data_IF_578620435147
#
_entry.id   IF_578620435147
#
_cell.length_a   1.000
_cell.length_b   1.000
_cell.length_c   1.000
_cell.angle_alpha   90.00
_cell.angle_beta   90.00
_cell.angle_gamma   90.00
#
_symmetry.space_group_name_H-M   'P 1'
#
loop_
_entity.id
_entity.type
_entity.pdbx_description
1 polymer ?
#
# COMPACT_ATOMS: atom_id res chain seq x y z
N UNK A 1 -25.68 -4.34 30.43
CA UNK A 1 -24.08 -5.46 30.62
C UNK A 1 -23.07 -5.34 29.29
N UNK A 2 -22.03 -5.47 29.44
CA UNK A 2 -21.33 -5.56 28.20
C UNK A 2 -19.96 -6.92 28.31
N UNK A 3 -19.93 -7.09 27.13
CA UNK A 3 -18.53 -8.02 27.12
C UNK A 3 -18.11 -7.90 26.09
N UNK A 4 -17.76 -9.59 25.44
CA UNK A 4 -16.98 -9.69 24.75
C UNK A 4 -17.62 -11.34 24.24
N UNK A 5 -17.72 -11.74 23.32
CA UNK A 5 -18.12 -13.17 22.52
C UNK A 5 -16.82 -13.55 21.45
N UNK A 6 -16.51 -14.71 21.62
CA UNK A 6 -15.58 -15.74 21.18
C UNK A 6 -15.53 -16.33 20.11
N UNK A 7 -17.27 -16.79 20.32
CA UNK A 7 -17.59 -18.65 19.63
C UNK A 7 -19.25 -18.28 19.83
N UNK A 8 -19.85 -18.72 18.40
CA UNK A 8 -20.97 -18.59 18.05
C UNK A 8 -21.62 -19.24 19.76
N UNK A 9 -21.93 -19.81 20.49
CA UNK A 9 -21.98 -20.59 21.25
C UNK A 9 -22.38 -19.30 22.92
N UNK A 10 -21.85 -18.49 22.81
CA UNK A 10 -21.18 -17.63 23.44
C UNK A 10 -22.69 -16.46 23.52
N UNK A 11 -22.45 -16.14 21.75
CA UNK A 11 -23.96 -15.54 21.29
C UNK A 11 -25.16 -15.90 21.48
N UNK A 12 -25.46 -17.76 21.18
CA UNK A 12 -26.80 -17.74 21.48
C UNK A 12 -26.93 -17.91 22.78
N UNK A 13 -25.76 -18.19 23.59
CA UNK A 13 -26.37 -17.79 25.12
C UNK A 13 -27.11 -16.45 25.64
N UNK A 14 -26.27 -15.18 24.76
CA UNK A 14 -26.74 -14.54 24.82
C UNK A 14 -28.31 -14.04 24.54
N UNK A 15 -28.51 -14.05 23.32
CA UNK A 15 -30.03 -14.07 22.73
C UNK A 15 -31.04 -15.09 23.71
N UNK A 16 -30.60 -15.91 24.09
CA UNK A 16 -31.64 -17.26 24.94
C UNK A 16 -31.93 -15.88 26.34
N UNK A 17 -30.77 -15.80 26.95
CA UNK A 17 -30.74 -14.44 27.80
C UNK A 17 -31.67 -13.50 28.00
N UNK A 18 -31.31 -12.81 26.55
CA UNK A 18 -31.95 -11.69 26.23
C UNK A 18 -33.67 -11.54 26.42
N UNK A 19 -34.45 -11.59 27.35
CA UNK A 19 -36.20 -11.65 27.31
C UNK A 19 -36.69 -10.18 26.46
N UNK A 20 -36.23 -9.42 26.56
CA UNK A 20 -36.38 -7.97 25.78
C UNK A 20 -35.29 -7.03 25.58
N UNK A 21 -35.50 -5.81 24.90
CA UNK A 21 -34.43 -4.97 24.57
C UNK A 21 -33.72 -4.79 23.05
N UNK A 22 -32.45 -4.29 23.83
CA UNK A 22 -31.58 -4.02 22.91
C UNK A 22 -30.35 -4.57 22.97
N UNK A 23 -29.40 -5.03 22.11
CA UNK A 23 -28.40 -5.94 21.72
C UNK A 23 -27.56 -5.22 21.06
N UNK A 24 -26.52 -4.46 20.93
CA UNK A 24 -25.23 -3.84 19.98
C UNK A 24 -24.43 -4.84 20.13
N UNK A 25 -23.87 -5.45 19.02
CA UNK A 25 -22.39 -6.13 18.48
C UNK A 25 -22.10 -5.63 17.50
N UNK A 26 -20.43 -5.25 18.13
CA UNK A 26 -19.91 -4.14 17.39
C UNK A 26 -18.63 -5.21 16.96
N UNK A 27 -17.90 -5.02 15.75
CA UNK A 27 -16.56 -5.92 15.54
C UNK A 27 -15.67 -4.37 15.60
N UNK A 28 -14.53 -4.48 16.49
CA UNK A 28 -13.85 -3.63 16.44
C UNK A 28 -12.50 -3.31 15.38
N UNK A 29 -12.57 -2.39 14.62
CA UNK A 29 -11.69 -1.93 13.85
C UNK A 29 -12.48 -2.17 12.32
N UNK A 30 -13.48 -2.82 12.00
CA UNK A 30 -14.68 -2.76 10.71
C UNK A 30 -15.00 -1.47 10.83
N UNK A 31 -15.80 -0.92 11.60
CA UNK A 31 -16.65 -0.04 11.47
C UNK A 31 -18.47 -0.56 11.59
N UNK A 32 -17.82 -2.14 11.96
CA UNK A 32 -19.37 -2.90 11.16
C UNK A 32 -19.96 -2.83 12.38
N UNK A 33 -21.20 -2.75 12.85
CA UNK A 33 -22.07 -2.98 13.90
C UNK A 33 -23.61 -3.79 13.33
N UNK A 34 -23.81 -4.80 14.03
CA UNK A 34 -25.57 -5.08 14.10
C UNK A 34 -25.94 -5.05 15.58
N UNK A 35 -27.70 -4.04 14.91
CA UNK A 35 -28.06 -3.40 16.43
C UNK A 35 -29.23 -4.17 16.66
N UNK A 36 -29.31 -5.28 17.31
CA UNK A 36 -30.36 -6.23 17.18
C UNK A 36 -31.47 -5.62 18.41
N UNK A 37 -33.20 -5.89 17.92
CA UNK A 37 -33.64 -5.32 19.41
C UNK A 37 -34.84 -6.79 19.66
N UNK A 38 -35.32 -7.21 20.94
CA UNK A 38 -35.45 -8.87 20.87
C UNK A 38 -37.19 -7.82 22.03
N UNK A 39 -37.94 -8.94 21.23
CA UNK A 39 -38.88 -8.60 21.30
C UNK A 39 -40.05 -9.41 21.45
N UNK A 40 -40.47 -10.64 22.86
CA UNK A 40 -41.67 -11.15 22.58
C UNK A 40 -41.04 -12.96 21.99
N UNK A 41 -40.18 -12.33 21.72
CA UNK A 41 -39.50 -14.07 20.41
C UNK A 41 -39.07 -13.22 19.05
N UNK A 42 -39.78 -11.89 19.10
CA UNK A 42 -38.84 -11.64 17.64
C UNK A 42 -37.29 -10.79 17.68
N UNK A 43 -36.92 -10.65 16.63
CA UNK A 43 -35.86 -10.08 16.64
C UNK A 43 -35.68 -9.28 15.56
N UNK A 44 -35.41 -7.52 16.08
CA UNK A 44 -35.53 -6.80 14.92
C UNK A 44 -34.20 -6.00 14.43
N UNK A 45 -33.67 -5.71 13.43
CA UNK A 45 -32.55 -5.54 13.07
C UNK A 45 -32.76 -3.90 12.83
N UNK A 46 -32.00 -3.06 13.90
CA UNK A 46 -32.75 -1.49 13.58
C UNK A 46 -31.35 -1.02 12.76
N UNK A 47 -30.25 -1.42 12.74
CA UNK A 47 -29.24 -0.76 11.05
C UNK A 47 -29.33 -1.20 9.98
N UNK A 48 -30.05 -1.90 9.34
CA UNK A 48 -30.20 -2.36 8.06
C UNK A 48 -30.61 -0.92 6.98
N UNK A 49 -29.56 -0.22 6.96
CA UNK A 49 -29.52 0.67 6.15
C UNK A 49 -29.70 -0.13 4.60
N UNK A 50 -29.44 -1.00 3.91
CA UNK A 50 -29.53 -1.20 2.70
C UNK A 50 -31.20 -2.00 2.16
N UNK A 51 -31.68 -2.37 3.68
CA UNK A 51 -33.01 -2.86 3.67
C UNK A 51 -33.34 -4.61 3.05
N UNK A 52 -31.85 -5.29 3.24
CA UNK A 52 -31.78 -6.41 3.03
C UNK A 52 -32.65 -7.23 4.01
N UNK A 53 -32.76 -8.94 3.50
CA UNK A 53 -34.12 -9.43 3.89
C UNK A 53 -33.08 -9.57 5.68
N UNK A 54 -33.78 -9.77 7.07
CA UNK A 54 -33.34 -9.53 8.06
C UNK A 54 -32.23 -11.10 7.62
N UNK A 55 -32.41 -12.50 7.64
CA UNK A 55 -31.61 -13.57 7.34
C UNK A 55 -30.30 -13.20 6.99
N UNK A 56 -30.58 -12.64 5.43
CA UNK A 56 -29.09 -12.04 4.95
C UNK A 56 -28.53 -10.70 5.75
N UNK A 57 -29.08 -10.35 6.30
CA UNK A 57 -28.25 -9.36 7.01
C UNK A 57 -27.17 -9.70 7.95
N UNK A 58 -28.13 -10.24 8.87
CA UNK A 58 -27.57 -11.23 10.03
C UNK A 58 -26.43 -12.24 9.53
N UNK A 59 -26.66 -13.10 8.48
CA UNK A 59 -25.82 -13.96 7.92
C UNK A 59 -24.46 -13.05 7.99
N UNK A 60 -24.04 -12.47 6.92
CA UNK A 60 -23.44 -11.62 6.30
C UNK A 60 -22.88 -11.32 7.55
N UNK A 61 -23.20 -10.37 8.63
CA UNK A 61 -22.54 -10.27 9.57
C UNK A 61 -21.82 -11.13 10.19
N UNK A 62 -22.63 -12.41 10.67
CA UNK A 62 -21.81 -13.31 11.26
C UNK A 62 -20.44 -13.66 10.71
N UNK A 63 -20.61 -13.82 9.17
CA UNK A 63 -19.92 -14.48 8.19
C UNK A 63 -18.76 -13.52 8.10
N UNK A 64 -18.05 -11.93 8.64
CA UNK A 64 -17.86 -11.28 8.39
C UNK A 64 -17.13 -11.58 9.74
N UNK A 65 -18.02 -11.41 10.89
CA UNK A 65 -16.86 -11.92 12.27
C UNK A 65 -16.38 -13.00 12.47
N UNK A 66 -16.74 -14.20 11.80
CA UNK A 66 -16.08 -15.40 11.89
C UNK A 66 -14.77 -15.51 10.91
N UNK A 67 -14.98 -15.08 10.16
CA UNK A 67 -13.86 -14.74 9.00
C UNK A 67 -12.80 -13.55 9.66
N UNK A 68 -13.10 -12.93 10.18
CA UNK A 68 -11.87 -11.86 10.96
C UNK A 68 -11.13 -12.42 11.58
N UNK A 69 -11.75 -13.67 12.69
CA UNK A 69 -10.80 -14.15 13.98
C UNK A 69 -10.42 -13.23 14.98
N UNK A 70 -12.14 -12.02 14.88
CA UNK A 70 -11.85 -11.01 16.02
C UNK A 70 -12.87 -11.49 16.84
N UNK A 71 -12.44 -10.22 17.93
CA UNK A 71 -13.40 -10.84 19.08
C UNK A 71 -14.65 -9.99 18.90
N UNK A 72 -15.92 -10.23 19.16
CA UNK A 72 -17.17 -9.24 19.06
C UNK A 72 -17.29 -8.58 20.17
N UNK A 73 -18.09 -7.36 20.40
CA UNK A 73 -17.94 -7.04 21.94
C UNK A 73 -19.69 -6.78 21.70
N UNK A 74 -19.82 -6.72 22.65
CA UNK A 74 -21.38 -6.35 22.88
C UNK A 74 -21.84 -5.67 23.99
N UNK A 75 -23.23 -5.16 23.75
CA UNK A 75 -23.69 -4.20 24.34
C UNK A 75 -25.12 -4.29 24.86
N UNK A 76 -25.44 -5.49 26.01
CA UNK A 76 -26.84 -5.39 26.19
C UNK A 76 -27.65 -4.42 27.32
N UNK A 77 -28.65 -3.53 26.71
CA UNK A 77 -29.47 -2.15 27.01
C UNK A 77 -30.71 -3.28 27.29
N UNK A 78 -30.99 -4.09 28.50
CA UNK A 78 -32.41 -4.46 28.60
C UNK A 78 -33.83 -3.35 28.53
N UNK A 79 -33.44 -1.97 29.30
CA UNK A 79 -34.74 -1.09 29.30
C UNK A 79 -34.70 -0.29 28.01
N UNK A 80 -34.45 -0.40 26.66
CA UNK A 80 -34.42 -0.22 25.63
C UNK A 80 -35.46 -0.77 24.90
N UNK A 81 -36.42 -0.11 24.38
CA UNK A 81 -38.21 -0.63 23.87
C UNK A 81 -37.40 -0.71 22.03
N UNK A 82 -37.97 -1.33 21.71
CA UNK A 82 -38.37 -1.68 20.21
C UNK A 82 -39.33 -0.93 19.76
N UNK A 83 -38.40 -0.20 18.36
CA UNK A 83 -39.57 0.84 17.90
C UNK A 83 -40.61 0.61 17.17
N UNK A 84 -41.66 0.69 17.19
CA UNK A 84 -42.97 0.21 16.36
C UNK A 84 -42.97 0.29 14.85
N UNK A 85 -41.60 0.92 14.45
CA UNK A 85 -41.94 1.25 13.11
C UNK A 85 -41.18 0.29 12.27
N UNK A 86 -40.46 -1.11 12.93
CA UNK A 86 -39.62 -2.22 11.86
C UNK A 86 -40.48 -3.34 11.51
N UNK A 87 -41.31 -2.75 10.37
CA UNK A 87 -41.36 -4.25 9.86
C UNK A 87 -40.94 -5.53 9.42
N UNK A 88 -40.36 -5.57 8.99
CA UNK A 88 -39.28 -7.17 9.17
C UNK A 88 -38.72 -7.59 10.34
N UNK A 89 -38.89 -8.69 10.69
CA UNK A 89 -38.93 -9.31 12.07
C UNK A 89 -38.30 -10.49 11.73
N UNK A 90 -37.23 -11.00 12.78
CA UNK A 90 -36.83 -12.76 12.64
C UNK A 90 -37.13 -13.10 14.11
N UNK A 91 -37.73 -14.33 13.86
CA UNK A 91 -37.98 -15.75 15.25
C UNK A 91 -36.77 -15.66 15.75
N UNK A 92 -36.51 -16.03 17.31
CA UNK A 92 -34.91 -16.42 17.86
C UNK A 92 -34.46 -17.92 17.12
N UNK A 93 -35.87 -18.38 17.40
CA UNK A 93 -35.75 -20.08 16.42
C UNK A 93 -34.97 -20.08 15.32
N UNK A 94 -35.13 -19.43 13.82
CA UNK A 94 -34.64 -18.93 13.09
C UNK A 94 -33.46 -18.58 12.99
N UNK A 95 -33.18 -17.53 13.49
CA UNK A 95 -31.72 -17.08 14.41
C UNK A 95 -30.90 -17.93 14.58
N UNK A 96 -31.42 -18.83 15.70
CA UNK A 96 -30.56 -20.51 15.69
C UNK A 96 -30.03 -20.99 14.79
N UNK A 97 -30.99 -21.45 13.84
CA UNK A 97 -31.04 -22.08 12.73
C UNK A 97 -29.83 -21.53 11.91
N UNK A 98 -29.65 -20.57 11.92
CA UNK A 98 -28.39 -19.76 10.61
C UNK A 98 -27.17 -19.96 11.60
N UNK A 99 -26.95 -19.30 13.36
CA UNK A 99 -25.60 -19.88 13.44
C UNK A 99 -25.50 -21.32 14.14
N UNK A 100 -26.35 -22.27 13.93
CA UNK A 100 -26.30 -23.44 13.78
C UNK A 100 -25.57 -24.01 12.56
N UNK A 101 -25.31 -23.58 11.64
CA UNK A 101 -25.06 -24.03 10.78
C UNK A 101 -23.82 -24.56 10.46
N UNK A 102 -23.29 -25.79 10.05
CA UNK A 102 -22.62 -26.63 10.02
C UNK A 102 -21.57 -25.81 9.24
N UNK A 103 -21.61 -24.98 7.92
CA UNK A 103 -21.12 -24.64 7.12
C UNK A 103 -19.96 -23.49 7.71
N UNK A 104 -20.86 -22.83 8.96
CA UNK A 104 -19.79 -21.60 9.61
C UNK A 104 -18.15 -21.86 9.87
N UNK A 105 -18.00 -23.26 10.11
CA UNK A 105 -16.80 -23.74 10.51
C UNK A 105 -15.87 -23.98 9.06
N UNK A 106 -16.16 -23.94 8.57
CA UNK A 106 -15.39 -23.76 6.94
C UNK A 106 -15.59 -21.93 6.26
N UNK A 107 -16.00 -21.34 7.04
CA UNK A 107 -15.70 -19.73 6.63
C UNK A 107 -14.16 -19.33 7.26
N UNK A 108 -13.68 -19.73 8.29
CA UNK A 108 -12.18 -19.54 9.22
C UNK A 108 -11.42 -20.05 7.52
N UNK A 109 -11.56 -21.37 7.10
CA UNK A 109 -10.45 -21.55 6.18
C UNK A 109 -10.32 -20.68 4.42
N UNK A 110 -11.54 -19.64 4.18
CA UNK A 110 -11.58 -19.01 3.28
C UNK A 110 -10.05 -18.18 3.06
N UNK A 111 -9.42 -18.24 2.26
CA UNK A 111 -8.93 -16.62 1.89
C UNK A 111 -9.50 -15.45 1.91
N UNK A 112 -8.47 -14.40 3.05
CA UNK A 112 -8.51 -13.04 2.75
C UNK A 112 -9.38 -12.27 1.55
N UNK A 113 -8.18 -12.48 0.43
CA UNK A 113 -7.85 -12.62 -0.88
C UNK A 113 -7.59 -13.96 -1.83
N UNK A 114 -8.82 -13.79 -2.67
CA UNK A 114 -8.46 -14.69 -3.85
C UNK A 114 -8.78 -14.56 -4.95
N UNK A 115 -8.64 -15.39 -5.77
CA UNK A 115 -8.95 -15.51 -7.26
C UNK A 115 -9.56 -16.59 -7.75
N UNK A 116 -10.36 -16.67 -9.03
CA UNK A 116 -10.94 -18.09 -9.36
C UNK A 116 -10.17 -18.16 -9.91
N UNK A 117 -9.65 -19.67 -9.93
CA UNK A 117 -8.71 -20.87 -11.12
C UNK A 117 -9.53 -21.21 -11.74
N UNK A 118 -10.48 -21.66 -11.58
CA UNK A 118 -11.68 -22.54 -12.44
C UNK A 118 -12.84 -22.10 -12.40
N UNK A 119 -13.44 -22.39 -13.23
CA UNK A 119 -15.17 -21.93 -13.14
C UNK A 119 -15.75 -23.23 -14.23
N UNK A 120 -16.71 -23.76 -13.27
CA UNK A 120 -18.07 -24.34 -14.51
C UNK A 120 -19.28 -23.56 -14.76
N UNK A 121 -19.44 -23.05 -15.74
CA UNK A 121 -20.42 -22.36 -16.00
C UNK A 121 -21.78 -22.27 -15.64
N UNK A 122 -22.24 -23.67 -15.77
CA UNK A 122 -23.89 -23.69 -15.66
C UNK A 122 -24.16 -23.24 -14.65
N UNK A 123 -23.73 -23.30 -13.14
CA UNK A 123 -24.65 -22.96 -11.95
C UNK A 123 -23.59 -21.26 -11.54
N UNK A 124 -22.60 -20.80 -12.06
CA UNK A 124 -22.32 -19.86 -11.09
C UNK A 124 -22.79 -18.17 -11.45
N UNK A 125 -22.91 -17.69 -10.57
CA UNK A 125 -23.52 -15.79 -10.59
C UNK A 125 -22.60 -15.27 -11.34
N UNK A 126 -23.25 -14.00 -12.57
CA UNK A 126 -22.66 -13.55 -13.50
C UNK A 126 -21.09 -12.77 -12.74
N UNK A 127 -21.55 -12.11 -12.14
CA UNK A 127 -20.33 -11.33 -11.38
C UNK A 127 -18.80 -12.40 -10.53
N UNK A 128 -19.35 -13.26 -10.60
CA UNK A 128 -18.16 -14.39 -10.80
C UNK A 128 -17.51 -14.85 -12.06
N UNK A 129 -17.90 -15.00 -12.92
CA UNK A 129 -17.25 -14.94 -14.01
C UNK A 129 -17.14 -14.17 -14.86
N UNK A 130 -17.53 -12.63 -14.34
CA UNK A 130 -16.51 -11.05 -14.81
C UNK A 130 -15.28 -11.37 -14.05
N UNK A 131 -14.95 -11.38 -12.82
CA UNK A 131 -13.89 -11.79 -12.20
C UNK A 131 -13.01 -12.71 -12.59
N UNK A 132 -13.47 -13.85 -12.85
CA UNK A 132 -12.93 -14.97 -13.68
C UNK A 132 -12.57 -14.40 -15.11
N UNK A 133 -12.97 -13.91 -16.07
CA UNK A 133 -12.54 -13.80 -16.94
C UNK A 133 -11.55 -12.37 -16.91
N UNK A 134 -11.44 -11.42 -16.06
CA UNK A 134 -10.71 -10.07 -15.79
C UNK A 134 -9.53 -10.94 -14.98
N UNK A 135 -9.00 -12.43 -14.33
CA UNK A 135 -8.21 -12.86 -13.24
C UNK A 135 -8.45 -11.28 -12.39
N UNK A 136 -9.61 -10.71 -11.72
CA UNK A 136 -9.77 -10.10 -10.46
C UNK A 136 -9.53 -10.86 -9.31
N UNK A 137 -8.58 -10.53 -8.29
CA UNK A 137 -8.81 -10.85 -7.32
C UNK A 137 -9.92 -10.45 -6.26
N UNK A 138 -10.54 -10.98 -5.86
CA UNK A 138 -12.04 -11.43 -4.74
C UNK A 138 -11.90 -10.78 -3.39
N UNK A 139 -12.37 -9.75 -2.69
CA UNK A 139 -12.40 -9.66 -1.61
C UNK A 139 -14.36 -10.32 -0.60
N UNK A 140 -14.12 -10.81 0.58
CA UNK A 140 -15.31 -10.86 1.08
C UNK A 140 -16.07 -9.89 1.01
N UNK A 141 -15.80 -8.29 1.28
CA UNK A 141 -16.37 -7.28 1.08
C UNK A 141 -17.05 -7.08 -0.82
N UNK A 142 -16.59 -7.49 -1.60
CA UNK A 142 -17.05 -7.70 -3.02
C UNK A 142 -18.12 -8.48 -3.39
N UNK A 143 -17.71 -9.79 -2.54
CA UNK A 143 -18.92 -10.85 -2.41
C UNK A 143 -20.49 -10.23 -1.65
N UNK A 144 -20.21 -9.30 -0.82
CA UNK A 144 -21.18 -9.16 -0.20
C UNK A 144 -21.83 -8.08 -0.49
N UNK A 145 -21.17 -7.08 -1.19
CA UNK A 145 -21.99 -6.27 -2.28
C UNK A 145 -22.25 -6.66 -3.34
N UNK A 146 -22.08 -8.31 -3.71
CA UNK A 146 -23.01 -8.38 -4.40
C UNK A 146 -24.26 -9.46 -4.45
N UNK A 147 -24.78 -9.48 -2.93
CA UNK A 147 -25.23 -10.68 -2.10
C UNK A 147 -25.17 -11.61 -2.36
N UNK A 148 -23.72 -11.80 -2.41
CA UNK A 148 -23.10 -13.35 -2.46
C UNK A 148 -22.88 -14.17 -0.73
N UNK A 149 -22.94 -14.74 0.03
CA UNK A 149 -23.07 -14.99 1.06
C UNK A 149 -21.53 -15.83 1.06
N UNK A 150 -20.57 -15.76 2.17
CA UNK A 150 -19.63 -16.79 2.24
C UNK A 150 -20.27 -18.01 1.94
N UNK A 151 -21.28 -18.43 2.65
CA UNK A 151 -21.99 -19.97 2.77
C UNK A 151 -21.98 -20.40 1.23
N UNK A 152 -22.93 -19.49 0.64
CA UNK A 152 -23.33 -19.67 -0.88
C UNK A 152 -21.83 -19.57 -1.85
N UNK A 153 -20.42 -19.11 -1.19
CA UNK A 153 -19.39 -19.20 -1.54
C UNK A 153 -18.55 -20.87 -1.72
N UNK A 154 -18.76 -21.06 -0.35
CA UNK A 154 -18.63 -22.32 0.20
C UNK A 154 -19.58 -23.90 -0.42
N UNK A 155 -21.02 -23.64 -1.15
CA UNK A 155 -21.42 -24.62 -1.70
C UNK A 155 -21.04 -24.33 -2.97
N UNK A 156 -20.90 -23.31 -3.49
CA UNK A 156 -20.57 -23.14 -4.63
C UNK A 156 -18.62 -24.08 -5.19
N UNK A 157 -17.88 -23.86 -3.76
CA UNK A 157 -16.78 -24.77 -3.77
C UNK A 157 -17.06 -26.45 -3.36
N UNK A 158 -17.78 -26.53 -2.89
CA UNK A 158 -18.29 -28.08 -2.76
C UNK A 158 -18.48 -28.96 -3.83
N UNK A 159 -19.49 -28.23 -4.39
CA UNK A 159 -20.24 -28.50 -5.52
C UNK A 159 -19.20 -28.98 -6.96
N UNK A 160 -18.18 -27.81 -6.81
CA UNK A 160 -16.67 -28.38 -7.72
C UNK A 160 -17.28 -27.59 -9.02
N UNK A 161 -18.54 -26.10 -8.40
CA UNK A 161 -19.11 -25.06 -9.56
C UNK A 161 -17.62 -24.10 -9.60
N UNK A 162 -16.95 -23.81 -8.65
CA UNK A 162 -15.24 -22.92 -8.65
C UNK A 162 -14.72 -23.36 -7.92
N UNK A 163 -12.99 -23.19 -8.65
CA UNK A 163 -12.12 -23.14 -7.15
C UNK A 163 -11.40 -22.14 -7.17
N UNK A 164 -11.17 -21.83 -5.84
CA UNK A 164 -10.33 -20.62 -5.77
C UNK A 164 -9.02 -20.84 -5.32
N UNK A 165 -8.27 -19.98 -5.61
CA UNK A 165 -6.76 -19.79 -5.09
C UNK A 165 -6.13 -18.46 -4.01
N UNK A 166 -5.72 -18.56 -2.69
CA UNK A 166 -5.53 -17.59 -2.48
C UNK A 166 -4.15 -16.90 -2.99
N UNK A 167 -4.45 -15.11 -3.11
CA UNK A 167 -3.47 -14.12 -3.61
C UNK A 167 -2.80 -13.81 -2.83
N UNK A 168 -1.04 -14.57 -2.80
CA UNK A 168 -0.05 -13.34 -1.71
C UNK A 168 -0.17 -11.69 -2.10
N UNK A 169 0.19 -11.62 -0.86
CA UNK A 169 -0.34 -9.74 -1.28
C UNK A 169 1.70 -9.34 -2.04
N UNK A 170 2.40 -10.61 -1.98
CA UNK A 170 3.49 -9.65 -2.90
C UNK A 170 3.43 -9.86 -4.04
N UNK A 171 2.41 -10.79 -4.86
CA UNK A 171 2.40 -10.44 -6.26
C UNK A 171 1.33 -9.39 -6.97
N UNK A 172 0.59 -9.35 -6.40
CA UNK A 172 -0.67 -7.73 -5.98
C UNK A 172 0.46 -6.68 -5.97
N UNK A 173 1.58 -6.42 -5.59
CA UNK A 173 2.47 -4.80 -6.01
C UNK A 173 2.14 -4.98 -7.59
N UNK A 174 1.46 -3.89 -8.01
CA UNK A 174 1.04 -3.54 -9.31
C UNK A 174 2.96 -3.41 -9.84
N UNK A 175 2.97 -4.89 -10.84
CA UNK A 175 4.63 -4.63 -11.50
C UNK A 175 4.67 -2.98 -11.49
N UNK A 176 3.73 -1.77 -12.10
CA UNK A 176 4.35 -0.61 -12.40
C UNK A 176 4.43 0.02 -11.12
N UNK A 177 4.17 0.00 -10.01
CA UNK A 177 4.83 0.92 -9.01
C UNK A 177 6.06 0.25 -8.42
N UNK A 178 6.34 -0.93 -8.70
CA UNK A 178 8.08 -1.54 -8.59
C UNK A 178 8.73 -0.89 -9.43
N UNK A 179 8.61 -1.11 -10.70
CA UNK A 179 9.37 -0.40 -11.76
C UNK A 179 9.60 1.25 -11.43
N UNK A 180 8.44 2.39 -11.36
CA UNK A 180 8.61 3.45 -10.83
C UNK A 180 9.14 3.56 -9.75
N UNK A 181 9.55 2.47 -8.25
CA UNK A 181 10.39 2.97 -7.37
C UNK A 181 12.15 2.48 -7.74
N UNK A 182 11.84 1.41 -8.46
CA UNK A 182 13.23 0.92 -9.17
C UNK A 182 14.18 1.94 -9.96
N UNK A 183 13.44 3.11 -10.96
CA UNK A 183 13.83 3.93 -11.55
C UNK A 183 14.30 4.92 -10.74
N UNK A 184 13.04 5.81 -9.64
CA UNK A 184 13.37 6.43 -9.22
C UNK A 184 15.13 6.20 -8.43
N UNK A 185 15.06 5.22 -7.79
CA UNK A 185 16.02 4.62 -6.86
C UNK A 185 17.52 4.74 -8.02
N UNK A 186 17.16 4.46 -9.10
CA UNK A 186 18.61 4.45 -10.13
C UNK A 186 18.96 6.15 -10.30
N UNK A 187 17.88 6.47 -10.48
CA UNK A 187 17.77 8.13 -10.78
C UNK A 187 18.27 9.21 -9.69
N UNK A 188 18.19 8.71 -8.50
CA UNK A 188 18.99 8.69 -6.87
C UNK A 188 20.24 8.83 -7.17
N UNK A 189 20.49 7.67 -7.17
CA UNK A 189 22.12 6.99 -7.37
C UNK A 189 23.10 7.87 -8.32
N UNK A 190 22.01 7.88 -9.64
CA UNK A 190 23.31 8.58 -10.80
C UNK A 190 22.99 10.43 -10.49
N UNK A 191 21.93 10.95 -10.01
CA UNK A 191 22.23 12.08 -9.43
C UNK A 191 23.34 12.27 -8.13
N UNK A 192 23.09 11.54 -7.23
CA UNK A 192 24.12 11.13 -6.15
C UNK A 192 25.95 11.08 -6.32
N UNK A 193 26.13 10.39 -7.78
CA UNK A 193 27.12 9.73 -7.94
C UNK A 193 27.90 10.81 -9.30
N UNK A 194 27.30 11.38 -10.11
CA UNK A 194 27.36 12.25 -10.95
C UNK A 194 28.53 13.58 -10.35
N UNK A 195 27.71 14.03 -9.47
CA UNK A 195 28.78 15.56 -9.04
C UNK A 195 30.11 15.27 -8.51
N UNK A 196 29.77 14.22 -7.69
CA UNK A 196 31.63 13.52 -6.70
C UNK A 196 32.39 13.40 -8.08
N UNK A 197 32.12 12.84 -9.21
CA UNK A 197 32.80 12.38 -10.57
C UNK A 197 33.28 14.20 -10.88
N UNK A 198 32.39 14.59 -11.46
CA UNK A 198 32.71 15.96 -12.05
C UNK A 198 33.46 16.76 -11.42
N UNK A 199 33.44 16.52 -10.37
CA UNK A 199 34.40 17.44 -9.10
C UNK A 199 35.53 17.24 -9.15
N UNK A 200 36.00 15.82 -8.77
CA UNK A 200 37.01 15.17 -9.31
C UNK A 200 37.82 15.54 -10.15
N UNK A 201 36.86 14.84 -11.73
CA UNK A 201 37.55 15.53 -12.84
C UNK A 201 37.95 17.39 -13.09
N UNK A 202 36.87 17.68 -12.51
CA UNK A 202 37.18 19.04 -13.06
C UNK A 202 38.64 19.87 -12.01
N UNK A 203 38.97 19.43 -11.20
CA UNK A 203 39.92 19.47 -9.92
C UNK A 203 41.64 18.87 -10.53
N UNK A 204 41.78 17.52 -11.15
CA UNK A 204 42.26 17.11 -11.73
C UNK A 204 42.65 17.84 -13.11
N UNK A 205 42.04 18.34 -14.04
CA UNK A 205 42.67 19.01 -15.14
C UNK A 205 42.79 20.74 -14.59
N UNK A 206 42.10 21.07 -13.45
CA UNK A 206 42.97 22.33 -12.96
C UNK A 206 44.02 22.64 -12.63
N UNK A 207 44.48 21.35 -12.02
CA UNK A 207 45.74 21.17 -11.82
C UNK A 207 46.96 20.94 -12.82
N UNK A 208 46.43 20.16 -13.89
CA UNK A 208 47.15 19.89 -14.73
C UNK A 208 47.38 21.06 -15.80
N UNK A 209 46.41 22.32 -16.01
CA UNK A 209 46.41 23.12 -16.48
C UNK A 209 47.35 24.18 -15.62
N UNK A 210 47.36 24.51 -14.21
CA UNK A 210 48.49 25.31 -13.55
C UNK A 210 49.69 24.99 -13.34
N UNK A 211 50.08 23.46 -14.17
CA UNK A 211 51.26 23.04 -14.49
C UNK A 211 51.70 23.51 -15.54
N UNK A 212 50.87 23.59 -16.71
CA UNK A 212 51.09 24.19 -17.98
C UNK A 212 51.16 25.93 -18.14
N UNK A 213 50.52 26.09 -17.09
CA UNK A 213 50.76 27.36 -17.16
C UNK A 213 52.21 27.93 -16.51
N UNK A 214 52.56 27.36 -15.35
CA UNK A 214 53.71 27.71 -14.66
C UNK A 214 55.01 27.04 -15.27
N UNK A 215 54.68 26.03 -15.86
CA UNK A 215 56.02 25.85 -17.00
C UNK A 215 56.52 27.01 -17.77
N UNK A 216 55.14 27.50 -19.06
CA UNK A 216 55.24 28.32 -19.63
C UNK A 216 55.80 29.57 -19.33
N UNK A 217 55.33 30.00 -17.68
CA UNK A 217 55.82 31.15 -16.83
C UNK A 217 57.19 31.20 -16.87
N UNK A 218 58.26 29.99 -16.53
CA UNK A 218 59.32 29.60 -16.68
C UNK A 218 59.92 29.49 -17.75
N UNK A 219 59.48 29.16 -19.05
CA UNK A 219 59.83 29.27 -19.70
C UNK A 219 59.91 30.67 -20.98
N UNK A 220 59.59 31.43 -20.27
CA UNK A 220 59.02 32.50 -20.75
C UNK A 220 58.09 32.42 -22.11
N UNK A 221 57.33 31.30 -22.23
CA UNK A 221 56.53 31.61 -23.94
C UNK A 221 54.73 32.45 -23.24
N UNK A 222 54.13 32.85 -24.36
CA UNK A 222 52.93 33.53 -24.07
C UNK A 222 52.11 32.32 -23.98
N UNK A 223 51.63 32.28 -22.68
CA UNK A 223 50.34 31.64 -21.90
C UNK A 223 48.82 32.12 -22.72
N UNK A 224 48.55 30.94 -23.59
CA UNK A 224 47.01 30.54 -23.94
C UNK A 224 46.49 30.34 -23.37
N UNK A 225 44.96 30.33 -23.81
CA UNK A 225 43.54 30.39 -23.11
C UNK A 225 43.75 28.59 -23.10
N UNK A 226 43.43 27.70 -22.21
CA UNK A 226 43.19 26.29 -22.57
C UNK A 226 41.80 25.93 -22.79
N UNK A 227 41.26 24.87 -23.21
CA UNK A 227 39.92 24.95 -23.26
C UNK A 227 39.48 23.22 -22.42
N UNK A 228 38.69 23.63 -21.59
CA UNK A 228 37.98 22.86 -20.44
C UNK A 228 36.83 22.08 -21.11
N UNK A 229 37.04 20.86 -20.09
CA UNK A 229 35.89 20.09 -20.05
C UNK A 229 34.16 20.82 -20.62
N UNK A 230 32.90 20.30 -20.86
CA UNK A 230 32.03 21.00 -21.23
C UNK A 230 31.57 22.13 -21.18
N UNK A 231 32.60 23.07 -22.27
CA UNK A 231 32.63 24.11 -22.75
C UNK A 231 32.69 25.00 -21.34
N UNK A 232 33.72 24.93 -21.37
CA UNK A 232 34.27 25.80 -20.31
C UNK A 232 36.01 26.41 -20.71
N UNK A 233 36.46 27.17 -19.92
CA UNK A 233 37.73 27.11 -20.40
C UNK A 233 38.54 27.80 -18.76
N UNK A 234 39.98 27.90 -19.83
CA UNK A 234 41.03 27.95 -18.75
C UNK A 234 41.52 29.21 -18.66
N UNK A 235 41.12 30.41 -18.30
CA UNK A 235 41.74 31.77 -18.58
C UNK A 235 43.10 31.87 -17.35
N UNK A 236 44.27 32.33 -18.17
CA UNK A 236 45.28 33.05 -17.47
C UNK A 236 45.43 34.19 -17.07
N UNK A 237 45.10 35.05 -16.07
CA UNK A 237 44.78 36.42 -15.66
C UNK A 237 46.45 37.07 -15.10
N UNK A 238 47.11 37.69 -16.08
CA UNK A 238 48.19 38.37 -16.01
C UNK A 238 48.03 39.38 -14.36
N UNK A 239 47.02 40.16 -14.15
CA UNK A 239 47.01 41.11 -13.41
C UNK A 239 47.12 40.67 -11.99
N UNK A 240 46.38 39.35 -11.98
CA UNK A 240 46.04 38.97 -9.92
C UNK A 240 47.13 37.75 -9.87
N UNK A 241 47.85 37.14 -10.88
CA UNK A 241 48.64 35.82 -10.93
C UNK A 241 47.84 35.00 -10.87
N UNK A 242 46.23 34.58 -11.64
CA UNK A 242 45.75 33.88 -11.42
C UNK A 242 45.14 33.03 -12.28
N UNK A 243 44.65 31.72 -12.24
CA UNK A 243 43.93 30.82 -13.50
C UNK A 243 42.36 30.97 -13.20
N UNK A 244 41.96 31.08 -14.19
CA UNK A 244 40.18 31.63 -14.37
C UNK A 244 39.37 29.90 -14.96
N UNK A 245 38.70 29.55 -14.69
CA UNK A 245 37.72 28.59 -14.94
C UNK A 245 36.27 29.31 -14.98
N UNK A 246 36.24 29.68 -16.82
CA UNK A 246 34.99 30.51 -16.90
C UNK A 246 34.08 29.33 -17.79
N UNK A 247 32.88 29.38 -17.73
CA UNK A 247 31.64 29.44 -18.76
C UNK A 247 32.02 29.56 -19.93
N UNK A 248 31.22 28.96 -20.89
CA UNK A 248 31.04 29.73 -22.75
C UNK A 248 30.22 30.96 -22.31
N UNK A 249 29.30 31.03 -21.27
CA UNK A 249 28.63 32.29 -21.16
C UNK A 249 29.56 33.50 -19.98
N UNK A 250 30.33 33.14 -19.93
CA UNK A 250 31.88 34.56 -19.36
C UNK A 250 31.59 34.16 -17.76
N UNK A 251 31.11 33.43 -17.33
CA UNK A 251 30.74 33.20 -15.85
C UNK A 251 32.19 32.80 -15.23
N UNK A 252 32.59 33.14 -14.34
CA UNK A 252 33.26 32.81 -13.37
C UNK A 252 33.02 31.68 -12.46
N UNK A 253 34.02 30.65 -12.48
CA UNK A 253 33.14 29.60 -11.80
C UNK A 253 34.53 29.38 -10.72
N UNK A 254 35.33 29.16 -10.63
CA UNK A 254 36.68 29.04 -9.49
C UNK A 254 37.98 29.98 -10.39
N UNK A 255 38.24 30.73 -9.34
CA UNK A 255 40.09 31.31 -9.32
C UNK A 255 40.78 30.77 -8.55
N UNK A 256 41.72 30.56 -9.01
CA UNK A 256 43.18 29.57 -8.06
C UNK A 256 43.97 30.58 -8.55
N UNK A 257 44.91 31.26 -7.10
CA UNK A 257 45.76 32.32 -7.33
C UNK A 257 47.02 31.29 -7.56
N UNK A 258 47.60 31.53 -8.88
CA UNK A 258 49.34 31.25 -8.85
C UNK A 258 49.96 31.81 -7.47
N UNK A 259 51.35 30.92 -7.55
CA UNK A 259 52.40 31.60 -6.49
C UNK A 259 53.46 32.49 -7.43
N UNK A 260 53.63 33.56 -6.15
CA UNK A 260 54.60 34.70 -7.00
C UNK A 260 55.83 34.14 -7.81
N UNK A 261 56.77 34.84 -8.03
CA UNK A 261 58.14 35.00 -9.30
C UNK A 261 58.75 34.39 -8.80
N UNK A 262 59.34 34.15 -7.36
CA UNK A 262 60.13 33.87 -6.82
C UNK A 262 59.67 32.52 -6.03
N UNK A 263 58.73 31.90 -6.79
CA UNK A 263 58.07 30.25 -6.42
C UNK A 263 59.17 29.48 -7.34
N UNK A 264 59.80 28.39 -6.31
CA UNK A 264 60.43 27.29 -6.48
C UNK A 264 59.63 25.90 -6.72
N UNK A 265 58.69 25.35 -7.87
CA UNK A 265 58.38 24.66 -7.92
C UNK A 265 59.21 23.25 -7.11
N UNK A 266 58.01 22.94 -6.25
CA UNK A 266 58.99 21.44 -5.47
C UNK A 266 58.64 20.25 -5.83
N UNK A 267 58.02 20.39 -7.56
CA UNK A 267 57.89 19.05 -8.45
C UNK A 267 57.53 19.82 -9.58
N UNK A 268 58.98 19.65 -10.54
CA UNK A 268 59.01 20.09 -11.67
C UNK A 268 58.93 17.94 -11.99
N UNK A 269 57.84 17.83 -12.44
CA UNK A 269 57.88 16.43 -13.41
C UNK A 269 58.25 16.22 -14.94
N UNK A 270 59.52 16.10 -15.00
CA UNK A 270 59.78 15.97 -17.15
C UNK A 270 58.96 15.10 -17.22
N UNK A 271 57.84 15.55 -18.06
CA UNK A 271 57.14 14.39 -19.13
C UNK A 271 58.28 14.07 -20.36
N UNK A 272 58.53 13.04 -20.12
CA UNK A 272 58.66 12.56 -21.70
C UNK A 272 58.55 12.69 -22.64
#
# INVERSE_FOLDING_TARGET
MKGSIKKIEDLLLLIDLTKSGKIVLKLPYLNRSLILCVENNKIYILNNLEKKEPEEFIQMFVEEWLHSSLNLFFENNPEESCPDNVDKYLTKEKLKELLTTPLLGEIKKLPKLFEIAEINSENVPAFLKFHYALKKPLTIQVLHSNNLTLIDLIKLLKSGSIRIEPVDKIDSFPKFISVILSLVLVMSILLYTLPVNYNKFAILNLNKVENIVLRNKVLSKKIQTIDGCMRTKYIFNRNRNSIILEDVMGKKLIERKLPDKDYTPIFAIPEK
#
